data_IF_474526772389
#
_entry.id   IF_474526772389
#
_cell.length_a   1.000
_cell.length_b   1.000
_cell.length_c   1.000
_cell.angle_alpha   90.00
_cell.angle_beta   90.00
_cell.angle_gamma   90.00
#
_symmetry.space_group_name_H-M   'P 1'
#
loop_
_entity.id
_entity.type
_entity.pdbx_description
1 polymer ?
2 non-polymer ?
3 non-polymer ?
4 non-polymer ?
5 non-polymer ?
6 water ?
#
# COMPACT_ATOMS: atom_id res chain seq x y z
N UNK A 1 1.38 -15.82 23.14
CA UNK A 1 2.61 -16.23 23.82
C UNK A 1 3.79 -15.39 23.34
N UNK A 2 4.65 -15.00 24.28
CA UNK A 2 5.84 -14.19 23.99
C UNK A 2 7.05 -15.11 23.93
N UNK A 3 7.71 -15.14 22.77
CA UNK A 3 8.87 -16.00 22.61
C UNK A 3 9.92 -15.65 23.65
N UNK A 4 10.66 -16.65 24.12
CA UNK A 4 11.64 -16.40 25.17
C UNK A 4 12.79 -15.51 24.68
N UNK A 5 13.04 -15.41 23.38
CA UNK A 5 14.10 -14.54 22.88
C UNK A 5 13.61 -13.15 22.51
N UNK A 6 12.31 -12.87 22.64
CA UNK A 6 11.80 -11.52 22.39
C UNK A 6 12.11 -10.61 23.57
N UNK A 7 12.28 -9.34 23.29
CA UNK A 7 12.47 -8.32 24.33
C UNK A 7 11.21 -7.49 24.44
N UNK A 8 10.68 -7.35 25.65
CA UNK A 8 9.54 -6.48 25.93
C UNK A 8 9.99 -5.53 27.02
N UNK A 9 10.04 -4.24 26.69
CA UNK A 9 10.50 -3.25 27.65
C UNK A 9 9.59 -3.25 28.88
N UNK A 10 10.14 -3.08 30.08
CA UNK A 10 9.29 -3.08 31.29
C UNK A 10 8.14 -2.07 31.24
N UNK A 11 8.28 -0.95 30.52
CA UNK A 11 7.19 0.03 30.45
C UNK A 11 6.17 -0.26 29.35
N UNK A 12 6.45 -1.20 28.46
CA UNK A 12 5.46 -1.55 27.45
C UNK A 12 4.33 -2.36 28.05
N UNK A 13 3.18 -2.31 27.40
CA UNK A 13 2.00 -3.05 27.84
C UNK A 13 1.66 -4.03 26.72
N UNK A 14 1.97 -5.31 26.92
CA UNK A 14 1.61 -6.35 25.97
C UNK A 14 0.51 -7.18 26.61
N UNK A 15 -0.69 -7.15 26.03
CA UNK A 15 -1.84 -7.81 26.65
C UNK A 15 -1.79 -9.32 26.46
N UNK A 16 -2.22 -10.06 27.49
CA UNK A 16 -2.23 -11.51 27.39
C UNK A 16 -3.04 -11.94 26.18
N UNK A 17 -2.46 -12.86 25.39
CA UNK A 17 -3.02 -13.28 24.12
C UNK A 17 -2.18 -12.85 22.93
N UNK A 18 -1.45 -11.74 23.07
CA UNK A 18 -0.60 -11.30 21.98
C UNK A 18 0.48 -12.34 21.72
N UNK A 19 0.85 -12.47 20.45
CA UNK A 19 1.87 -13.42 20.02
C UNK A 19 3.07 -12.63 19.52
N UNK A 20 4.22 -12.81 20.16
CA UNK A 20 5.43 -12.07 19.85
C UNK A 20 6.52 -13.07 19.47
N UNK A 21 7.08 -12.93 18.27
CA UNK A 21 8.02 -13.89 17.73
C UNK A 21 9.44 -13.73 18.25
N UNK A 22 10.29 -14.66 17.82
CA UNK A 22 11.68 -14.70 18.29
C UNK A 22 12.42 -13.42 17.92
N UNK A 23 13.23 -12.92 18.86
CA UNK A 23 14.10 -11.77 18.63
C UNK A 23 13.34 -10.52 18.19
N UNK A 24 12.04 -10.49 18.43
CA UNK A 24 11.32 -9.24 18.28
C UNK A 24 11.68 -8.30 19.43
N UNK A 25 11.34 -7.03 19.28
CA UNK A 25 11.70 -6.02 20.26
C UNK A 25 10.51 -5.09 20.43
N UNK A 26 9.95 -5.04 21.63
CA UNK A 26 8.88 -4.13 21.96
C UNK A 26 9.47 -3.05 22.87
N UNK A 27 9.58 -1.82 22.34
CA UNK A 27 10.23 -0.73 23.05
C UNK A 27 9.35 -0.07 24.09
N UNK A 28 9.92 0.92 24.78
CA UNK A 28 9.21 1.56 25.89
C UNK A 28 7.89 2.19 25.46
N UNK A 29 6.90 2.11 26.36
CA UNK A 29 5.62 2.80 26.21
C UNK A 29 4.84 2.34 24.98
N UNK A 30 5.16 1.16 24.45
CA UNK A 30 4.34 0.55 23.41
C UNK A 30 3.12 -0.12 24.04
N UNK A 31 2.06 -0.25 23.23
CA UNK A 31 0.87 -0.99 23.63
C UNK A 31 0.55 -2.00 22.55
N UNK A 32 0.41 -3.28 22.91
CA UNK A 32 0.13 -4.34 21.96
C UNK A 32 -1.08 -5.11 22.45
N UNK A 33 -2.16 -5.12 21.65
CA UNK A 33 -3.41 -5.71 22.06
C UNK A 33 -3.40 -7.21 22.02
N UNK A 34 -4.45 -7.80 22.59
CA UNK A 34 -4.47 -9.26 22.78
C UNK A 34 -4.61 -10.05 21.48
N UNK A 35 -5.03 -9.41 20.38
CA UNK A 35 -5.22 -10.12 19.12
C UNK A 35 -4.12 -9.80 18.12
N UNK A 36 -2.98 -9.31 18.58
CA UNK A 36 -1.89 -8.91 17.71
C UNK A 36 -0.91 -10.07 17.61
N UNK A 37 -0.41 -10.32 16.41
CA UNK A 37 0.73 -11.19 16.18
C UNK A 37 1.88 -10.36 15.61
N UNK A 38 3.06 -10.47 16.23
CA UNK A 38 4.24 -9.76 15.78
C UNK A 38 5.31 -10.79 15.46
N UNK A 39 5.77 -10.77 14.21
CA UNK A 39 6.68 -11.78 13.72
C UNK A 39 8.12 -11.61 14.19
N UNK A 40 8.91 -12.62 13.87
CA UNK A 40 10.32 -12.71 14.27
C UNK A 40 11.12 -11.50 13.77
N UNK A 41 11.89 -10.92 14.68
CA UNK A 41 12.79 -9.83 14.32
C UNK A 41 12.13 -8.47 14.20
N UNK A 42 10.81 -8.37 14.32
CA UNK A 42 10.16 -7.08 14.17
C UNK A 42 10.42 -6.21 15.40
N UNK A 43 10.64 -4.92 15.14
CA UNK A 43 10.99 -3.95 16.17
C UNK A 43 9.91 -2.88 16.22
N UNK A 44 9.40 -2.61 17.44
CA UNK A 44 8.58 -1.44 17.74
C UNK A 44 9.45 -0.51 18.58
N UNK A 45 9.81 0.64 18.01
CA UNK A 45 10.87 1.45 18.61
C UNK A 45 10.48 1.94 20.00
N UNK A 46 9.36 2.65 20.08
CA UNK A 46 8.82 3.21 21.33
C UNK A 46 7.52 3.90 20.97
N UNK A 47 6.65 4.06 21.97
CA UNK A 47 5.40 4.81 21.78
C UNK A 47 4.61 4.33 20.56
N UNK A 48 4.53 3.01 20.33
CA UNK A 48 3.75 2.45 19.23
C UNK A 48 2.48 1.82 19.81
N UNK A 49 1.35 2.04 19.14
CA UNK A 49 0.10 1.38 19.50
C UNK A 49 -0.24 0.38 18.39
N UNK A 50 -0.39 -0.89 18.76
CA UNK A 50 -0.86 -1.91 17.81
C UNK A 50 -2.03 -2.61 18.47
N UNK A 51 -3.18 -2.60 17.81
CA UNK A 51 -4.33 -3.25 18.41
C UNK A 51 -5.17 -3.86 17.30
N UNK A 52 -6.37 -4.34 17.66
CA UNK A 52 -7.24 -5.01 16.71
C UNK A 52 -6.71 -6.40 16.37
N UNK A 53 -7.39 -7.05 15.44
CA UNK A 53 -6.96 -8.34 14.90
C UNK A 53 -5.92 -8.04 13.82
N UNK A 54 -4.66 -8.10 14.19
CA UNK A 54 -3.60 -7.50 13.39
C UNK A 54 -2.41 -8.46 13.40
N UNK A 55 -1.99 -8.88 12.21
CA UNK A 55 -0.85 -9.79 12.05
C UNK A 55 0.26 -9.05 11.32
N UNK A 56 1.42 -9.00 11.93
CA UNK A 56 2.58 -8.29 11.40
C UNK A 56 3.69 -9.33 11.20
N UNK A 57 4.33 -9.30 10.04
CA UNK A 57 5.33 -10.28 9.68
C UNK A 57 6.70 -10.01 10.28
N UNK A 58 7.73 -10.48 9.59
CA UNK A 58 9.08 -10.51 10.17
C UNK A 58 9.92 -9.32 9.73
N UNK A 59 10.84 -8.93 10.60
CA UNK A 59 11.89 -7.95 10.26
C UNK A 59 11.33 -6.58 9.87
N UNK A 60 10.15 -6.23 10.38
CA UNK A 60 9.65 -4.88 10.19
C UNK A 60 10.27 -3.94 11.21
N UNK A 61 10.30 -2.65 10.87
CA UNK A 61 10.71 -1.60 11.81
C UNK A 61 9.57 -0.61 11.89
N UNK A 62 9.00 -0.46 13.07
CA UNK A 62 7.86 0.43 13.27
C UNK A 62 8.29 1.49 14.26
N UNK A 63 8.22 2.75 13.83
CA UNK A 63 8.75 3.86 14.60
C UNK A 63 7.70 4.51 15.48
N UNK A 64 8.20 5.40 16.35
CA UNK A 64 7.39 6.02 17.39
C UNK A 64 6.19 6.77 16.83
N UNK A 65 5.10 6.71 17.59
CA UNK A 65 3.85 7.43 17.38
C UNK A 65 3.05 6.88 16.21
N UNK A 66 3.43 5.72 15.68
CA UNK A 66 2.61 5.01 14.70
C UNK A 66 1.46 4.28 15.37
N UNK A 67 0.36 4.13 14.63
CA UNK A 67 -0.86 3.49 15.12
C UNK A 67 -1.28 2.45 14.09
N UNK A 68 -1.22 1.18 14.46
CA UNK A 68 -1.42 0.06 13.54
C UNK A 68 -2.56 -0.82 14.06
N UNK A 69 -3.59 -1.01 13.22
CA UNK A 69 -4.72 -1.84 13.57
C UNK A 69 -5.90 -1.10 14.13
N UNK A 70 -5.79 0.22 14.28
CA UNK A 70 -6.78 1.02 14.96
C UNK A 70 -8.11 1.06 14.18
N UNK A 71 -9.18 1.35 14.92
CA UNK A 71 -10.49 1.67 14.39
C UNK A 71 -10.36 2.60 13.18
N UNK A 72 -11.07 2.30 12.09
CA UNK A 72 -10.93 3.15 10.92
C UNK A 72 -11.83 4.38 11.06
N UNK A 73 -11.83 5.24 10.04
CA UNK A 73 -12.54 6.51 10.07
C UNK A 73 -13.81 6.50 9.22
N UNK A 74 -14.25 5.32 8.80
CA UNK A 74 -15.49 5.19 8.04
C UNK A 74 -16.65 5.27 9.01
N UNK A 75 -17.57 6.22 8.78
CA UNK A 75 -18.71 6.33 9.68
C UNK A 75 -19.58 5.08 9.66
N UNK A 76 -19.50 4.27 8.60
CA UNK A 76 -20.26 3.02 8.56
C UNK A 76 -19.69 1.96 9.50
N UNK A 77 -18.44 2.08 9.93
CA UNK A 77 -17.85 1.09 10.81
C UNK A 77 -18.46 1.19 12.20
N UNK A 78 -18.78 0.04 12.80
CA UNK A 78 -19.46 0.05 14.09
C UNK A 78 -18.79 -0.88 15.10
N UNK A 79 -17.49 -1.16 14.94
CA UNK A 79 -16.78 -1.96 15.90
C UNK A 79 -16.63 -3.43 15.57
N UNK A 80 -17.03 -3.86 14.37
CA UNK A 80 -16.93 -5.26 14.02
C UNK A 80 -15.47 -5.72 14.04
N UNK A 81 -15.24 -6.99 14.38
CA UNK A 81 -13.88 -7.55 14.32
C UNK A 81 -13.41 -7.67 12.89
N UNK A 82 -12.74 -6.66 12.39
CA UNK A 82 -12.07 -6.71 11.09
C UNK A 82 -10.56 -6.79 11.32
N UNK A 83 -9.78 -6.77 10.24
CA UNK A 83 -8.39 -7.23 10.33
C UNK A 83 -7.42 -6.30 9.61
N UNK A 84 -6.16 -6.43 10.01
CA UNK A 84 -5.02 -5.82 9.32
C UNK A 84 -4.00 -6.93 9.15
N UNK A 85 -3.40 -7.01 7.95
CA UNK A 85 -2.26 -7.89 7.69
C UNK A 85 -1.11 -7.08 7.12
N UNK A 86 0.08 -7.26 7.68
CA UNK A 86 1.28 -6.56 7.24
C UNK A 86 2.37 -7.61 7.04
N UNK A 87 3.09 -7.51 5.92
CA UNK A 87 4.11 -8.51 5.60
C UNK A 87 5.46 -8.26 6.25
N UNK A 88 6.54 -8.45 5.49
CA UNK A 88 7.89 -8.52 6.03
C UNK A 88 8.73 -7.32 5.60
N UNK A 89 9.68 -6.94 6.47
CA UNK A 89 10.75 -6.01 6.10
C UNK A 89 10.22 -4.65 5.67
N UNK A 90 9.09 -4.26 6.22
CA UNK A 90 8.59 -2.91 6.00
C UNK A 90 9.24 -1.94 6.97
N UNK A 91 9.42 -0.71 6.51
CA UNK A 91 9.85 0.40 7.34
C UNK A 91 8.67 1.35 7.48
N UNK A 92 8.14 1.44 8.69
CA UNK A 92 6.89 2.14 8.96
C UNK A 92 7.25 3.28 9.89
N UNK A 93 7.25 4.51 9.36
CA UNK A 93 7.92 5.61 10.03
C UNK A 93 6.99 6.31 11.01
N UNK A 94 7.52 7.35 11.67
CA UNK A 94 6.80 8.06 12.73
C UNK A 94 5.40 8.50 12.29
N UNK A 95 4.41 8.26 13.17
CA UNK A 95 3.06 8.77 13.01
C UNK A 95 2.29 8.16 11.84
N UNK A 96 2.80 7.12 11.20
CA UNK A 96 2.00 6.39 10.21
C UNK A 96 0.77 5.80 10.89
N UNK A 97 -0.35 5.80 10.18
CA UNK A 97 -1.58 5.15 10.64
C UNK A 97 -2.01 4.11 9.60
N UNK A 98 -2.32 2.91 10.07
CA UNK A 98 -2.83 1.82 9.24
C UNK A 98 -4.06 1.31 9.94
N UNK A 99 -5.23 1.51 9.35
CA UNK A 99 -6.49 1.21 10.01
C UNK A 99 -7.07 -0.13 9.56
N UNK A 100 -7.85 -0.75 10.46
CA UNK A 100 -8.49 -2.03 10.18
C UNK A 100 -9.58 -1.88 9.13
N UNK A 101 -9.98 -3.00 8.52
CA UNK A 101 -10.96 -2.97 7.46
C UNK A 101 -12.39 -2.72 7.96
N UNK A 102 -13.33 -2.73 7.02
CA UNK A 102 -14.76 -2.68 7.33
C UNK A 102 -15.44 -3.93 6.78
N UNK A 103 -16.51 -4.34 7.43
CA UNK A 103 -17.27 -5.49 6.94
C UNK A 103 -17.69 -5.24 5.50
N UNK A 104 -18.24 -4.05 5.24
CA UNK A 104 -18.73 -3.71 3.90
C UNK A 104 -17.62 -3.77 2.85
N UNK A 105 -16.38 -3.49 3.23
CA UNK A 105 -15.29 -3.46 2.29
C UNK A 105 -14.52 -4.76 2.14
N UNK A 106 -14.91 -5.83 2.84
CA UNK A 106 -14.20 -7.10 2.76
C UNK A 106 -13.48 -7.48 4.03
N UNK A 107 -13.37 -6.57 4.99
CA UNK A 107 -12.89 -6.89 6.32
C UNK A 107 -11.39 -6.87 6.52
N UNK A 108 -10.61 -6.45 5.54
CA UNK A 108 -9.15 -6.61 5.61
C UNK A 108 -8.43 -5.41 5.01
N UNK A 109 -7.51 -4.85 5.79
CA UNK A 109 -6.51 -3.93 5.28
C UNK A 109 -5.19 -4.68 5.15
N UNK A 110 -4.57 -4.62 3.98
CA UNK A 110 -3.41 -5.46 3.71
C UNK A 110 -2.24 -4.63 3.19
N UNK A 111 -1.06 -4.87 3.76
CA UNK A 111 0.20 -4.31 3.32
C UNK A 111 1.14 -5.49 3.08
N UNK A 112 1.86 -5.46 1.96
CA UNK A 112 2.80 -6.54 1.65
C UNK A 112 4.15 -6.34 2.29
N UNK A 113 5.22 -6.51 1.52
CA UNK A 113 6.57 -6.59 2.06
C UNK A 113 7.49 -5.56 1.42
N UNK A 114 8.56 -5.21 2.14
CA UNK A 114 9.60 -4.34 1.62
C UNK A 114 9.08 -2.94 1.26
N UNK A 115 8.05 -2.46 1.96
CA UNK A 115 7.52 -1.12 1.71
C UNK A 115 8.18 -0.09 2.62
N UNK A 116 8.19 1.16 2.14
CA UNK A 116 8.61 2.32 2.93
C UNK A 116 7.42 3.25 3.09
N UNK A 117 6.90 3.37 4.31
CA UNK A 117 5.78 4.25 4.58
C UNK A 117 6.32 5.40 5.44
N UNK A 118 6.45 6.58 4.83
CA UNK A 118 7.15 7.68 5.47
C UNK A 118 6.23 8.39 6.46
N UNK A 119 6.79 9.41 7.13
CA UNK A 119 6.13 10.08 8.25
C UNK A 119 4.69 10.43 7.91
N UNK A 120 3.76 10.02 8.78
CA UNK A 120 2.35 10.40 8.69
C UNK A 120 1.67 9.91 7.42
N UNK A 121 2.22 8.92 6.71
CA UNK A 121 1.42 8.26 5.68
C UNK A 121 0.19 7.63 6.32
N UNK A 122 -0.89 7.55 5.54
CA UNK A 122 -2.17 7.00 6.01
C UNK A 122 -2.65 5.89 5.09
N UNK A 123 -2.89 4.72 5.66
CA UNK A 123 -3.47 3.59 4.94
C UNK A 123 -4.82 3.32 5.59
N UNK A 124 -5.89 3.70 4.89
CA UNK A 124 -7.26 3.61 5.38
C UNK A 124 -7.79 2.18 5.34
N UNK A 125 -8.96 2.00 5.94
CA UNK A 125 -9.66 0.72 5.94
C UNK A 125 -9.74 0.14 4.53
N UNK A 126 -9.56 -1.17 4.42
CA UNK A 126 -9.78 -1.95 3.20
C UNK A 126 -8.82 -1.60 2.08
N UNK A 127 -7.74 -0.88 2.35
CA UNK A 127 -6.74 -0.67 1.31
C UNK A 127 -5.90 -1.93 1.12
N UNK A 128 -5.24 -1.99 -0.04
CA UNK A 128 -4.30 -3.06 -0.35
C UNK A 128 -3.05 -2.40 -0.90
N UNK A 129 -1.95 -2.51 -0.15
CA UNK A 129 -0.64 -2.06 -0.59
C UNK A 129 0.19 -3.30 -0.89
N UNK A 130 0.85 -3.30 -2.05
CA UNK A 130 1.61 -4.47 -2.48
C UNK A 130 3.01 -4.52 -1.87
N UNK A 131 4.00 -4.78 -2.71
CA UNK A 131 5.39 -4.96 -2.30
C UNK A 131 6.24 -3.87 -2.93
N UNK A 132 7.29 -3.47 -2.21
CA UNK A 132 8.30 -2.54 -2.73
C UNK A 132 7.72 -1.16 -3.05
N UNK A 133 6.66 -0.77 -2.36
CA UNK A 133 6.04 0.53 -2.57
C UNK A 133 6.67 1.58 -1.66
N UNK A 134 6.50 2.84 -2.03
CA UNK A 134 6.88 3.97 -1.18
C UNK A 134 5.70 4.93 -1.12
N UNK A 135 5.28 5.26 0.11
CA UNK A 135 4.39 6.39 0.37
C UNK A 135 5.21 7.46 1.08
N UNK A 136 5.36 8.63 0.45
CA UNK A 136 6.18 9.71 1.03
C UNK A 136 5.39 10.43 2.13
N UNK A 137 6.03 11.43 2.77
CA UNK A 137 5.44 12.08 3.94
C UNK A 137 4.03 12.56 3.63
N UNK A 138 3.11 12.26 4.55
CA UNK A 138 1.73 12.74 4.51
C UNK A 138 0.92 12.16 3.36
N UNK A 139 1.46 11.19 2.62
CA UNK A 139 0.67 10.59 1.56
C UNK A 139 -0.51 9.87 2.18
N UNK A 140 -1.69 10.07 1.62
CA UNK A 140 -2.93 9.70 2.30
C UNK A 140 -3.78 8.89 1.34
N UNK A 141 -4.12 7.66 1.73
CA UNK A 141 -5.05 6.84 0.95
C UNK A 141 -6.42 6.87 1.61
N UNK A 142 -7.45 7.20 0.84
CA UNK A 142 -8.81 7.01 1.33
C UNK A 142 -9.14 5.52 1.37
N UNK A 143 -10.35 5.19 1.82
CA UNK A 143 -10.73 3.78 1.94
C UNK A 143 -10.72 3.05 0.61
N UNK A 144 -10.36 1.77 0.65
CA UNK A 144 -10.52 0.85 -0.49
C UNK A 144 -9.52 1.10 -1.61
N UNK A 145 -8.45 1.84 -1.36
CA UNK A 145 -7.48 2.14 -2.40
C UNK A 145 -6.52 0.97 -2.55
N UNK A 146 -6.16 0.64 -3.79
CA UNK A 146 -5.11 -0.33 -4.08
C UNK A 146 -3.86 0.40 -4.54
N UNK A 147 -2.71 0.05 -3.97
CA UNK A 147 -1.41 0.53 -4.43
C UNK A 147 -0.61 -0.71 -4.81
N UNK A 148 -0.37 -0.89 -6.12
CA UNK A 148 0.20 -2.15 -6.63
C UNK A 148 1.72 -2.12 -6.51
N UNK A 149 2.34 -3.25 -6.81
CA UNK A 149 3.77 -3.44 -6.58
C UNK A 149 4.61 -2.34 -7.22
N UNK A 150 5.62 -1.88 -6.48
CA UNK A 150 6.65 -0.95 -6.89
C UNK A 150 6.14 0.49 -7.07
N UNK A 151 4.85 0.75 -6.86
CA UNK A 151 4.34 2.10 -7.07
C UNK A 151 4.88 3.04 -6.00
N UNK A 152 5.11 4.30 -6.36
CA UNK A 152 5.54 5.31 -5.40
C UNK A 152 4.60 6.51 -5.45
N UNK A 153 4.34 7.09 -4.28
CA UNK A 153 3.39 8.18 -4.13
C UNK A 153 4.09 9.31 -3.40
N UNK A 154 4.17 10.49 -4.03
CA UNK A 154 4.97 11.58 -3.52
C UNK A 154 4.36 12.31 -2.34
N UNK A 155 5.18 13.17 -1.74
CA UNK A 155 4.78 13.82 -0.51
C UNK A 155 3.55 14.68 -0.69
N UNK A 156 2.69 14.69 0.34
CA UNK A 156 1.48 15.51 0.43
C UNK A 156 0.39 15.06 -0.55
N UNK A 157 0.50 13.89 -1.16
CA UNK A 157 -0.48 13.47 -2.15
C UNK A 157 -1.59 12.65 -1.51
N UNK A 158 -2.83 12.86 -1.98
CA UNK A 158 -3.99 12.11 -1.49
C UNK A 158 -4.67 11.37 -2.64
N UNK A 159 -5.24 10.20 -2.32
CA UNK A 159 -5.88 9.32 -3.29
C UNK A 159 -7.32 9.09 -2.87
N UNK A 160 -8.26 9.42 -3.75
CA UNK A 160 -9.69 9.28 -3.51
C UNK A 160 -10.07 7.81 -3.38
N UNK A 161 -11.14 7.55 -2.62
CA UNK A 161 -11.56 6.20 -2.31
C UNK A 161 -11.76 5.35 -3.56
N UNK A 162 -11.37 4.08 -3.46
CA UNK A 162 -11.52 3.01 -4.46
C UNK A 162 -10.56 3.14 -5.63
N UNK A 163 -9.74 4.18 -5.72
CA UNK A 163 -8.84 4.30 -6.86
C UNK A 163 -7.76 3.22 -6.81
N UNK A 164 -7.27 2.85 -7.98
CA UNK A 164 -6.16 1.91 -8.13
C UNK A 164 -4.94 2.68 -8.62
N UNK A 165 -3.85 2.55 -7.89
CA UNK A 165 -2.55 3.04 -8.32
C UNK A 165 -1.81 1.84 -8.88
N UNK A 166 -1.66 1.77 -10.20
CA UNK A 166 -1.15 0.57 -10.82
C UNK A 166 0.34 0.31 -10.54
N UNK A 167 0.79 -0.88 -10.94
CA UNK A 167 2.16 -1.30 -10.66
C UNK A 167 3.18 -0.38 -11.34
N UNK A 168 4.28 -0.09 -10.64
CA UNK A 168 5.37 0.72 -11.17
C UNK A 168 4.97 2.15 -11.48
N UNK A 169 3.82 2.60 -10.97
CA UNK A 169 3.40 3.99 -11.16
C UNK A 169 4.30 4.91 -10.35
N UNK A 170 4.47 6.13 -10.84
CA UNK A 170 5.00 7.23 -10.04
C UNK A 170 3.96 8.34 -9.96
N UNK A 171 3.43 8.61 -8.77
CA UNK A 171 2.54 9.74 -8.55
C UNK A 171 3.34 10.86 -7.93
N UNK A 172 3.35 12.03 -8.58
CA UNK A 172 4.12 13.14 -8.08
C UNK A 172 3.63 13.65 -6.74
N UNK A 173 4.48 14.44 -6.08
CA UNK A 173 4.06 15.07 -4.85
C UNK A 173 3.00 16.13 -5.10
N UNK A 174 2.32 16.53 -4.02
CA UNK A 174 1.35 17.64 -4.08
C UNK A 174 0.25 17.39 -5.11
N UNK A 175 -0.17 16.14 -5.23
CA UNK A 175 -1.17 15.76 -6.23
C UNK A 175 -2.42 15.23 -5.55
N UNK A 176 -3.52 15.24 -6.31
CA UNK A 176 -4.75 14.62 -5.85
C UNK A 176 -5.21 13.64 -6.91
N UNK A 177 -5.30 12.35 -6.57
CA UNK A 177 -5.65 11.32 -7.53
C UNK A 177 -7.13 10.99 -7.36
N UNK A 178 -7.90 11.19 -8.43
CA UNK A 178 -9.36 11.00 -8.38
C UNK A 178 -9.86 9.84 -9.20
N UNK A 179 -9.00 9.23 -10.01
CA UNK A 179 -9.37 8.10 -10.85
C UNK A 179 -8.22 7.09 -10.86
N UNK A 180 -8.38 6.01 -11.62
CA UNK A 180 -7.41 4.92 -11.61
C UNK A 180 -6.20 5.26 -12.48
N UNK A 181 -5.01 4.86 -12.02
CA UNK A 181 -3.77 5.14 -12.73
C UNK A 181 -3.23 3.82 -13.29
N UNK A 182 -3.17 3.65 -14.61
CA UNK A 182 -2.74 2.36 -15.18
C UNK A 182 -1.30 2.05 -14.80
N UNK A 183 -0.92 0.77 -14.83
CA UNK A 183 0.48 0.43 -14.52
C UNK A 183 1.45 1.20 -15.41
N UNK A 184 2.62 1.46 -14.85
CA UNK A 184 3.78 1.99 -15.55
C UNK A 184 3.68 3.48 -15.86
N UNK A 185 2.65 4.20 -15.37
CA UNK A 185 2.36 5.58 -15.77
C UNK A 185 2.90 6.56 -14.72
N UNK A 186 3.28 7.74 -15.17
CA UNK A 186 3.56 8.87 -14.29
C UNK A 186 2.29 9.70 -14.20
N UNK A 187 1.88 10.04 -12.98
CA UNK A 187 0.69 10.87 -12.78
C UNK A 187 1.04 12.05 -11.90
N UNK A 188 0.47 13.22 -12.20
CA UNK A 188 0.66 14.34 -11.30
C UNK A 188 -0.38 15.41 -11.56
N UNK A 189 -0.60 16.24 -10.54
CA UNK A 189 -1.50 17.37 -10.63
C UNK A 189 -2.67 17.21 -9.68
N UNK A 190 -3.57 18.19 -9.73
CA UNK A 190 -4.78 18.22 -8.90
C UNK A 190 -5.92 18.72 -9.78
N UNK A 191 -6.69 17.79 -10.36
CA UNK A 191 -6.53 16.35 -10.20
C UNK A 191 -5.42 15.79 -11.08
N UNK A 192 -4.86 14.66 -10.67
CA UNK A 192 -3.73 14.08 -11.40
C UNK A 192 -4.13 13.64 -12.80
N UNK A 193 -3.23 13.90 -13.74
CA UNK A 193 -3.34 13.49 -15.14
C UNK A 193 -2.08 12.73 -15.54
N UNK A 194 -2.13 11.99 -16.64
CA UNK A 194 -0.98 11.17 -17.02
C UNK A 194 0.12 12.00 -17.68
N UNK A 195 1.37 11.63 -17.39
CA UNK A 195 2.53 12.32 -17.93
C UNK A 195 3.56 11.33 -18.47
N UNK A 196 3.10 10.34 -19.22
CA UNK A 196 4.01 9.41 -19.86
C UNK A 196 4.28 8.19 -19.01
N UNK A 197 5.28 7.41 -19.46
CA UNK A 197 5.63 6.13 -18.84
C UNK A 197 6.77 6.37 -17.86
N UNK A 198 6.74 5.64 -16.74
CA UNK A 198 7.78 5.78 -15.71
C UNK A 198 9.02 5.01 -16.18
N UNK A 199 9.62 5.53 -17.24
CA UNK A 199 10.70 4.80 -17.94
C UNK A 199 11.87 4.55 -17.00
N UNK A 200 12.23 5.55 -16.21
CA UNK A 200 13.41 5.42 -15.34
C UNK A 200 13.20 4.35 -14.28
N UNK A 201 12.00 4.24 -13.71
CA UNK A 201 11.74 3.16 -12.78
C UNK A 201 11.86 1.80 -13.43
N UNK A 202 11.31 1.66 -14.63
CA UNK A 202 11.36 0.38 -15.32
C UNK A 202 12.80 -0.01 -15.67
N UNK A 203 13.60 0.97 -16.08
CA UNK A 203 14.99 0.72 -16.42
C UNK A 203 15.75 0.18 -15.22
N UNK A 204 15.61 0.85 -14.07
CA UNK A 204 16.30 0.42 -12.86
C UNK A 204 15.81 -0.93 -12.37
N UNK A 205 14.58 -1.31 -12.67
CA UNK A 205 14.06 -2.55 -12.16
C UNK A 205 14.24 -3.72 -13.12
N UNK A 206 15.07 -3.55 -14.14
CA UNK A 206 15.45 -4.66 -15.00
C UNK A 206 14.58 -4.91 -16.21
N UNK A 207 13.69 -3.99 -16.56
CA UNK A 207 12.89 -4.18 -17.77
C UNK A 207 13.77 -4.03 -19.00
N UNK A 208 13.53 -4.89 -20.00
CA UNK A 208 14.32 -4.83 -21.24
C UNK A 208 13.91 -3.62 -22.07
N UNK A 209 14.79 -3.26 -23.02
CA UNK A 209 14.46 -2.18 -23.95
C UNK A 209 13.18 -2.52 -24.73
N UNK A 210 13.04 -3.79 -25.14
CA UNK A 210 11.85 -4.19 -25.87
C UNK A 210 10.58 -4.06 -25.04
N UNK A 211 10.63 -4.49 -23.78
CA UNK A 211 9.46 -4.39 -22.89
C UNK A 211 9.07 -2.94 -22.67
N UNK A 212 10.04 -2.07 -22.44
CA UNK A 212 9.72 -0.66 -22.22
C UNK A 212 9.07 -0.07 -23.48
N UNK A 213 9.62 -0.37 -24.66
CA UNK A 213 9.00 0.12 -25.89
C UNK A 213 7.57 -0.41 -26.03
N UNK A 214 7.35 -1.68 -25.73
CA UNK A 214 6.00 -2.22 -25.85
C UNK A 214 5.06 -1.52 -24.87
N UNK A 215 5.53 -1.26 -23.65
CA UNK A 215 4.73 -0.55 -22.67
C UNK A 215 4.41 0.86 -23.16
N UNK A 216 5.41 1.55 -23.72
CA UNK A 216 5.16 2.88 -24.26
C UNK A 216 4.15 2.82 -25.41
N UNK A 217 4.20 1.77 -26.22
CA UNK A 217 3.22 1.65 -27.31
C UNK A 217 1.82 1.39 -26.75
N UNK A 218 1.72 0.63 -25.67
CA UNK A 218 0.41 0.44 -25.02
C UNK A 218 -0.11 1.76 -24.45
N UNK A 219 0.78 2.56 -23.84
CA UNK A 219 0.39 3.88 -23.38
C UNK A 219 -0.17 4.73 -24.50
N UNK A 220 0.48 4.71 -25.66
CA UNK A 220 0.01 5.50 -26.80
C UNK A 220 -1.34 5.01 -27.30
N UNK A 221 -1.55 3.68 -27.34
CA UNK A 221 -2.87 3.17 -27.66
C UNK A 221 -3.93 3.77 -26.74
N UNK A 222 -3.64 3.83 -25.45
CA UNK A 222 -4.64 4.30 -24.49
C UNK A 222 -4.85 5.80 -24.62
N UNK A 223 -3.78 6.57 -24.75
CA UNK A 223 -3.84 8.01 -24.56
C UNK A 223 -3.59 8.83 -25.82
N UNK A 224 -3.07 8.23 -26.88
CA UNK A 224 -2.75 8.99 -28.09
C UNK A 224 -3.54 8.57 -29.31
N UNK A 225 -3.92 7.29 -29.42
CA UNK A 225 -4.57 6.80 -30.63
C UNK A 225 -5.90 7.47 -30.88
N UNK A 226 -6.55 7.97 -29.83
CA UNK A 226 -7.87 8.54 -29.97
C UNK A 226 -8.99 7.53 -29.94
N UNK A 227 -8.68 6.24 -29.82
CA UNK A 227 -9.71 5.22 -29.75
C UNK A 227 -10.28 5.13 -28.35
N UNK A 228 -11.46 4.50 -28.25
CA UNK A 228 -12.08 4.29 -26.96
C UNK A 228 -11.38 3.15 -26.24
N UNK A 229 -11.55 3.12 -24.91
CA UNK A 229 -10.91 2.07 -24.13
C UNK A 229 -11.34 0.69 -24.61
N UNK A 230 -12.62 0.52 -24.90
CA UNK A 230 -13.11 -0.77 -25.36
C UNK A 230 -12.47 -1.18 -26.68
N UNK A 231 -12.25 -0.23 -27.58
CA UNK A 231 -11.52 -0.54 -28.80
C UNK A 231 -10.07 -0.89 -28.50
N UNK A 232 -9.47 -0.25 -27.50
CA UNK A 232 -8.04 -0.42 -27.24
C UNK A 232 -7.74 -1.72 -26.51
N UNK A 233 -8.68 -2.21 -25.69
CA UNK A 233 -8.40 -3.39 -24.89
C UNK A 233 -7.95 -4.58 -25.72
N UNK A 234 -8.61 -4.95 -26.82
CA UNK A 234 -8.10 -6.07 -27.63
C UNK A 234 -6.75 -5.79 -28.27
N UNK A 235 -6.46 -4.54 -28.63
CA UNK A 235 -5.16 -4.26 -29.23
C UNK A 235 -4.03 -4.42 -28.20
N UNK A 236 -4.30 -4.04 -26.96
CA UNK A 236 -3.32 -4.25 -25.89
C UNK A 236 -3.15 -5.74 -25.60
N UNK A 237 -4.25 -6.49 -25.54
CA UNK A 237 -4.14 -7.94 -25.38
C UNK A 237 -3.34 -8.55 -26.53
N UNK A 238 -3.52 -8.03 -27.74
CA UNK A 238 -2.75 -8.52 -28.88
C UNK A 238 -1.26 -8.27 -28.68
N UNK A 239 -0.91 -7.07 -28.22
CA UNK A 239 0.49 -6.75 -27.99
C UNK A 239 1.09 -7.63 -26.89
N UNK A 240 0.29 -7.96 -25.86
CA UNK A 240 0.78 -8.79 -24.77
C UNK A 240 1.05 -10.23 -25.19
N UNK A 241 0.56 -10.65 -26.36
CA UNK A 241 0.91 -11.97 -26.87
C UNK A 241 2.39 -12.07 -27.18
N UNK A 242 3.03 -10.95 -27.51
CA UNK A 242 4.47 -10.92 -27.72
C UNK A 242 5.24 -10.40 -26.51
N UNK A 243 4.71 -9.40 -25.80
CA UNK A 243 5.42 -8.74 -24.70
C UNK A 243 4.63 -8.95 -23.43
N UNK A 244 4.98 -9.94 -22.62
CA UNK A 244 4.14 -10.29 -21.47
C UNK A 244 4.00 -9.17 -20.46
N UNK A 245 4.96 -8.25 -20.36
CA UNK A 245 4.81 -7.12 -19.44
C UNK A 245 3.55 -6.32 -19.74
N UNK A 246 3.08 -6.32 -20.98
CA UNK A 246 1.89 -5.56 -21.33
C UNK A 246 0.62 -6.17 -20.72
N UNK A 247 0.66 -7.44 -20.31
CA UNK A 247 -0.49 -8.06 -19.65
C UNK A 247 -0.91 -7.31 -18.38
N UNK A 248 0.01 -6.56 -17.77
CA UNK A 248 -0.35 -5.78 -16.58
C UNK A 248 -1.49 -4.82 -16.88
N UNK A 249 -1.52 -4.24 -18.09
CA UNK A 249 -2.63 -3.37 -18.47
C UNK A 249 -3.94 -4.14 -18.46
N UNK A 250 -3.96 -5.31 -19.11
CA UNK A 250 -5.17 -6.13 -19.15
C UNK A 250 -5.68 -6.43 -17.73
N UNK A 251 -4.80 -6.89 -16.84
CA UNK A 251 -5.24 -7.21 -15.49
C UNK A 251 -5.75 -5.97 -14.77
N UNK A 252 -5.15 -4.82 -15.04
CA UNK A 252 -5.57 -3.58 -14.41
C UNK A 252 -6.95 -3.16 -14.89
N UNK A 253 -7.23 -3.31 -16.20
CA UNK A 253 -8.53 -2.90 -16.72
C UNK A 253 -9.65 -3.69 -16.05
N UNK A 254 -9.41 -4.97 -15.75
CA UNK A 254 -10.46 -5.80 -15.16
C UNK A 254 -10.80 -5.36 -13.73
N UNK A 255 -9.85 -4.72 -13.04
CA UNK A 255 -10.07 -4.27 -11.67
C UNK A 255 -10.57 -2.84 -11.58
N UNK A 256 -10.30 -2.03 -12.59
CA UNK A 256 -10.59 -0.60 -12.57
C UNK A 256 -12.09 -0.36 -12.47
N UNK A 257 -12.50 0.51 -11.54
CA UNK A 257 -13.91 0.86 -11.42
C UNK A 257 -14.19 2.35 -11.52
N UNK A 258 -13.17 3.21 -11.56
CA UNK A 258 -13.40 4.66 -11.57
C UNK A 258 -13.00 5.31 -12.89
N UNK A 259 -12.72 4.52 -13.92
CA UNK A 259 -12.19 5.10 -15.14
C UNK A 259 -10.74 5.50 -14.96
N UNK A 260 -10.05 5.78 -16.04
CA UNK A 260 -8.64 6.12 -16.00
C UNK A 260 -8.45 7.62 -15.85
N UNK A 261 -7.36 8.02 -15.20
CA UNK A 261 -6.98 9.42 -15.26
C UNK A 261 -6.80 9.81 -16.74
N UNK A 262 -7.13 11.07 -17.06
CA UNK A 262 -7.17 11.53 -18.43
C UNK A 262 -6.58 12.93 -18.54
N UNK A 263 -6.21 13.30 -19.77
CA UNK A 263 -5.72 14.65 -20.01
C UNK A 263 -6.84 15.67 -19.89
#
# INVERSE_FOLDING_TARGET
MIDKSAFVHPTAIVEEGASIGANAHIGPFCIVGPHVEIGEGTVLKSHVVVNGHTKIGRDNEIYQFASIGEVNQDLKYAGEPTRVEIGDRNRIRESVTIHRGTVQGGGLTKVGSDNLLMINAHIAHDCTVGNRCILANNATLAGHVSVDDFAIIGGMTAVHQFCIIGAHVMVGGCSGVAQDVPPYVIAQGNHATPFGVNIEGLKRRGFSREAITAIRNAYKLIYRSGKTLDEVKPEIAELAETYPEVKAFTDFFARSTRGLIRHHHHHH
#
